data_IF_455976868064
#
_entry.id   IF_455976868064
#
_cell.length_a   1.000
_cell.length_b   1.000
_cell.length_c   1.000
_cell.angle_alpha   90.00
_cell.angle_beta   90.00
_cell.angle_gamma   90.00
#
_symmetry.space_group_name_H-M   'P 1'
#
loop_
_entity.id
_entity.type
_entity.pdbx_description
1 polymer ?
#
# COMPACT_ATOMS: atom_id res chain seq x y z
N UNK A 1 -16.04 -35.09 26.59
CA UNK A 1 -16.90 -34.38 26.37
C UNK A 1 -15.63 -33.60 26.84
N UNK A 2 -14.85 -32.18 26.25
CA UNK A 2 -15.85 -31.45 25.09
C UNK A 2 -14.72 -30.67 24.26
N UNK A 3 -14.80 -31.02 23.32
CA UNK A 3 -14.49 -29.36 22.08
C UNK A 3 -13.33 -28.50 22.67
N UNK A 4 -12.30 -28.63 21.88
CA UNK A 4 -11.22 -27.90 21.38
C UNK A 4 -11.92 -26.12 20.91
N UNK A 5 -11.10 -25.19 21.51
CA UNK A 5 -11.41 -24.45 21.29
C UNK A 5 -10.16 -23.48 20.42
N UNK A 6 -10.38 -23.71 19.19
CA UNK A 6 -9.35 -23.31 17.87
C UNK A 6 -8.84 -21.61 18.46
N UNK A 7 -7.79 -21.29 18.61
CA UNK A 7 -7.32 -20.19 18.55
C UNK A 7 -7.19 -20.04 16.96
N UNK A 8 -8.06 -18.92 16.36
CA UNK A 8 -7.77 -18.87 15.07
C UNK A 8 -7.07 -17.85 14.55
N UNK A 9 -5.83 -18.57 13.59
CA UNK A 9 -4.54 -17.56 13.57
C UNK A 9 -4.72 -16.21 12.92
N UNK A 10 -4.08 -15.42 13.52
CA UNK A 10 -3.81 -14.35 12.59
C UNK A 10 -3.27 -14.52 10.89
N UNK A 11 -4.24 -14.43 10.41
CA UNK A 11 -3.64 -14.73 9.23
C UNK A 11 -2.58 -14.25 8.43
N UNK A 12 -1.61 -14.58 7.95
CA UNK A 12 -0.16 -14.44 7.63
C UNK A 12 -0.57 -13.64 5.84
N UNK A 13 0.16 -12.17 6.11
CA UNK A 13 -0.01 -11.80 4.81
C UNK A 13 0.21 -12.98 3.74
N UNK A 14 0.98 -13.55 3.51
CA UNK A 14 1.55 -14.71 2.81
C UNK A 14 -0.17 -15.42 2.27
N UNK A 15 -0.79 -15.63 3.18
CA UNK A 15 -2.32 -16.49 2.82
C UNK A 15 -2.53 -15.48 1.67
N UNK A 16 -2.87 -14.82 1.93
CA UNK A 16 -3.96 -13.16 0.92
C UNK A 16 -3.43 -13.33 -0.45
N UNK A 17 -1.96 -13.99 -0.70
CA UNK A 17 -1.53 -14.51 -2.20
C UNK A 17 -0.95 -15.52 -2.35
N UNK A 18 -2.12 -16.35 -1.92
CA UNK A 18 -2.26 -17.78 -1.90
C UNK A 18 -3.25 -18.33 -2.24
N UNK A 19 -3.88 -18.41 -3.36
CA UNK A 19 -3.18 -18.42 -4.44
C UNK A 19 -2.49 -17.24 -5.23
N UNK A 20 -1.70 -16.94 -5.97
CA UNK A 20 -0.94 -15.46 -6.39
C UNK A 20 -2.15 -15.26 -7.02
N UNK A 21 -2.23 -13.83 -7.08
CA UNK A 21 -3.70 -13.35 -8.22
C UNK A 21 -2.82 -13.38 -9.49
N UNK A 22 -3.81 -14.16 -10.17
CA UNK A 22 -3.57 -14.39 -11.96
C UNK A 22 -3.06 -12.87 -12.52
N UNK A 23 -2.55 -12.09 -11.71
CA UNK A 23 -1.88 -10.56 -12.52
C UNK A 23 -0.15 -11.20 -12.65
N UNK A 24 0.02 -11.71 -11.47
CA UNK A 24 1.38 -12.41 -11.18
C UNK A 24 1.88 -13.05 -12.17
N UNK A 25 1.19 -13.72 -12.88
CA UNK A 25 1.35 -14.51 -14.06
C UNK A 25 1.53 -13.89 -15.31
N UNK A 26 1.05 -12.32 -15.51
CA UNK A 26 1.30 -11.95 -16.94
C UNK A 26 2.80 -11.69 -17.12
N UNK A 27 3.07 -11.81 -17.92
CA UNK A 27 4.73 -10.80 -18.33
C UNK A 27 4.45 -9.13 -18.89
N UNK A 28 5.16 -8.33 -18.15
CA UNK A 28 5.00 -6.99 -18.80
C UNK A 28 5.14 -7.19 -20.23
N UNK A 29 4.42 -6.24 -21.04
CA UNK A 29 4.99 -5.64 -22.73
C UNK A 29 6.20 -5.67 -23.33
N UNK A 30 6.26 -6.21 -24.44
CA UNK A 30 8.03 -5.62 -24.83
C UNK A 30 8.23 -4.72 -25.48
N UNK A 31 7.42 -3.67 -24.84
CA UNK A 31 7.70 -2.70 -25.77
C UNK A 31 8.15 -1.55 -24.31
N UNK A 32 8.60 -0.44 -24.33
CA UNK A 32 9.69 0.65 -22.98
C UNK A 32 8.28 1.03 -22.66
N UNK A 33 8.14 1.45 -21.23
CA UNK A 33 7.47 2.08 -20.68
C UNK A 33 7.81 3.98 -20.86
N UNK A 34 6.83 4.80 -20.99
CA UNK A 34 7.02 5.85 -20.94
C UNK A 34 7.12 6.82 -19.38
N UNK A 35 7.85 7.66 -19.08
CA UNK A 35 7.74 8.22 -17.86
C UNK A 35 6.38 8.79 -18.06
N UNK A 36 5.99 8.54 -16.28
CA UNK A 36 4.79 9.22 -16.11
C UNK A 36 4.65 10.45 -14.67
N UNK A 37 3.83 11.33 -14.37
CA UNK A 37 4.18 11.88 -13.20
C UNK A 37 3.54 11.09 -12.43
N UNK A 38 4.02 11.55 -10.71
CA UNK A 38 3.12 11.08 -9.62
C UNK A 38 2.14 11.42 -9.29
N UNK A 39 0.98 10.21 -9.07
CA UNK A 39 -0.30 10.28 -9.21
C UNK A 39 -0.69 9.65 -7.62
N UNK A 40 -2.17 10.32 -7.50
CA UNK A 40 -2.42 10.03 -5.55
C UNK A 40 -3.82 9.67 -6.04
N UNK A 41 -4.05 8.58 -4.99
CA UNK A 41 -5.41 7.56 -4.96
C UNK A 41 -5.79 7.93 -3.40
N UNK A 42 -6.48 8.61 -3.05
CA UNK A 42 -7.21 9.12 -1.72
C UNK A 42 -8.14 8.29 -1.17
N UNK A 43 -7.68 7.32 0.19
CA UNK A 43 -8.44 6.28 0.65
C UNK A 43 -9.52 6.86 1.28
N UNK A 44 -10.54 5.79 1.64
CA UNK A 44 -12.04 6.20 1.92
C UNK A 44 -11.93 6.43 3.43
N UNK A 45 -11.36 6.80 3.79
CA UNK A 45 -10.68 7.28 5.60
C UNK A 45 -9.69 7.20 6.15
N UNK A 46 -9.70 7.25 7.48
CA UNK A 46 -7.91 7.08 8.07
C UNK A 46 -7.76 6.19 8.14
N UNK A 47 -8.57 4.86 8.21
CA UNK A 47 -8.17 3.38 8.66
C UNK A 47 -8.28 2.69 7.09
N UNK A 48 -7.17 1.57 7.14
CA UNK A 48 -6.77 0.84 5.98
C UNK A 48 -8.20 -0.56 5.39
N UNK A 49 -8.77 -0.57 6.50
CA UNK A 49 -9.99 -1.43 6.22
C UNK A 49 -11.12 -0.73 6.01
N UNK A 50 -11.17 0.45 6.15
CA UNK A 50 -11.96 1.18 4.76
C UNK A 50 -11.29 1.34 3.25
N UNK A 51 -10.25 0.85 3.11
CA UNK A 51 -9.86 0.74 2.04
C UNK A 51 -9.45 1.84 0.72
N UNK A 52 -9.93 2.01 -0.45
CA UNK A 52 -9.68 3.16 -1.34
C UNK A 52 -11.01 2.79 -1.98
N UNK A 53 -11.45 3.96 -3.32
CA UNK A 53 -12.13 3.60 -4.15
C UNK A 53 -11.61 3.08 -5.15
N UNK A 54 -12.36 2.02 -6.21
CA UNK A 54 -12.05 1.11 -7.02
C UNK A 54 -11.99 1.84 -8.67
N UNK A 55 -10.98 2.96 -8.90
CA UNK A 55 -10.87 3.89 -9.79
C UNK A 55 -9.52 4.10 -9.24
N UNK A 56 -8.85 3.83 -10.93
CA UNK A 56 -7.61 4.53 -10.95
C UNK A 56 -7.08 5.96 -10.45
N UNK A 57 -6.04 6.27 -9.51
CA UNK A 57 -5.51 7.83 -9.68
C UNK A 57 -5.91 8.86 -10.65
N UNK A 58 -6.24 9.79 -10.29
CA UNK A 58 -6.00 11.08 -11.55
C UNK A 58 -4.78 11.15 -11.89
N UNK A 59 -4.55 11.46 -13.35
CA UNK A 59 -3.88 11.37 -14.29
C UNK A 59 -4.24 12.56 -15.30
N UNK A 60 -3.45 13.56 -15.61
CA UNK A 60 -2.94 14.17 -16.52
C UNK A 60 -2.57 13.66 -17.96
N UNK A 61 -2.74 12.86 -18.10
CA UNK A 61 -2.33 12.12 -19.25
C UNK A 61 -3.09 11.09 -19.98
N UNK A 62 -3.21 11.46 -21.66
CA UNK A 62 -4.07 10.61 -21.86
C UNK A 62 -3.05 9.79 -23.26
N UNK A 63 -3.27 8.85 -23.26
CA UNK A 63 -3.98 7.46 -22.72
C UNK A 63 -3.62 7.19 -21.33
N UNK A 64 -3.96 7.32 -19.93
CA UNK A 64 -3.76 6.71 -18.87
C UNK A 64 -2.35 5.78 -18.34
N UNK A 65 -1.46 6.39 -17.64
CA UNK A 65 -0.38 5.86 -17.26
C UNK A 65 -0.65 4.23 -17.36
N UNK A 66 -1.90 3.53 -16.09
CA UNK A 66 -2.00 2.30 -16.40
C UNK A 66 -2.32 1.75 -17.56
N UNK A 67 -2.96 2.44 -18.28
CA UNK A 67 -3.26 2.26 -19.53
C UNK A 67 -1.35 1.35 -20.64
N UNK A 68 -0.94 2.70 -20.37
CA UNK A 68 0.74 2.11 -21.46
C UNK A 68 1.40 1.25 -20.49
N UNK A 69 1.13 1.26 -19.84
CA UNK A 69 2.12 0.44 -18.44
C UNK A 69 1.29 -0.95 -18.26
N UNK A 70 0.32 -1.84 -18.99
CA UNK A 70 -0.13 -2.91 -18.90
C UNK A 70 -0.77 -3.46 -17.94
N UNK A 71 -1.46 -2.20 -17.13
CA UNK A 71 -2.12 -2.19 -15.57
C UNK A 71 -3.93 -1.89 -16.22
N UNK A 72 -4.66 -3.37 -16.10
CA UNK A 72 -5.80 -3.24 -16.56
C UNK A 72 -6.54 -2.83 -15.52
N UNK A 73 -8.05 -2.37 -15.39
CA UNK A 73 -9.16 -3.01 -14.52
C UNK A 73 -9.18 -3.59 -13.14
N UNK A 74 -9.07 -4.64 -13.74
CA UNK A 74 -9.50 -6.15 -12.89
C UNK A 74 -8.06 -6.20 -11.69
N UNK A 75 -6.86 -5.97 -12.71
CA UNK A 75 -5.55 -6.17 -11.67
C UNK A 75 -5.53 -4.77 -10.84
N UNK A 76 -5.79 -3.90 -11.50
CA UNK A 76 -5.76 -2.38 -9.88
C UNK A 76 -7.00 -2.69 -8.98
N UNK A 77 -8.25 -3.36 -9.50
CA UNK A 77 -9.51 -3.91 -8.35
C UNK A 77 -8.89 -4.60 -7.45
N UNK A 78 -8.09 -5.69 -8.37
CA UNK A 78 -7.76 -6.97 -7.11
C UNK A 78 -6.63 -6.74 -6.47
N UNK A 79 -5.65 -5.24 -6.52
CA UNK A 79 -4.45 -5.09 -5.59
C UNK A 79 -5.13 -4.18 -4.81
N UNK A 80 -6.72 -3.53 -4.63
CA UNK A 80 -7.04 -2.82 -3.54
C UNK A 80 -8.21 -3.46 -3.23
N UNK A 81 -8.39 -4.32 -3.57
CA UNK A 81 -9.31 -5.08 -2.55
C UNK A 81 -8.64 -6.45 -1.50
N UNK A 82 -7.52 -6.67 -2.12
CA UNK A 82 -6.33 -7.47 -1.39
C UNK A 82 -5.92 -6.36 -0.23
N UNK A 83 -5.33 -5.41 -0.54
CA UNK A 83 -5.05 -3.67 0.64
C UNK A 83 -6.38 -3.95 1.37
N UNK A 84 -7.25 -3.86 1.12
CA UNK A 84 -8.51 -4.18 2.47
C UNK A 84 -8.57 -4.70 3.11
N UNK A 85 -8.35 -5.72 2.76
CA UNK A 85 -8.72 -7.21 3.41
C UNK A 85 -6.98 -7.04 4.36
N UNK A 86 -6.19 -6.80 3.57
CA UNK A 86 -4.77 -6.97 4.72
C UNK A 86 -4.76 -5.73 5.71
N UNK A 87 -5.51 -4.77 5.45
CA UNK A 87 -5.81 -3.81 6.26
C UNK A 87 -6.42 -4.01 7.64
N UNK A 88 -7.68 -5.31 7.26
CA UNK A 88 -8.40 -5.47 8.41
C UNK A 88 -7.62 -6.76 8.60
N UNK A 89 -6.75 -7.10 8.83
CA UNK A 89 -5.97 -8.21 9.50
C UNK A 89 -5.02 -6.79 9.95
N UNK A 90 -4.58 -5.98 10.26
CA UNK A 90 -3.82 -5.36 11.60
C UNK A 90 -4.56 -5.20 12.98
N UNK A 91 -3.43 -5.84 13.74
CA UNK A 91 -3.45 -5.65 14.91
C UNK A 91 -3.84 -4.52 15.65
N UNK A 92 -3.96 -3.29 14.70
CA UNK A 92 -4.79 -1.82 15.24
C UNK A 92 -6.35 -1.55 15.10
N UNK A 93 -6.55 -2.42 14.34
CA UNK A 93 -7.88 -3.03 14.47
C UNK A 93 -8.96 -3.45 15.03
N UNK A 94 -8.20 -4.66 15.64
CA UNK A 94 -8.49 -5.31 16.69
C UNK A 94 -9.03 -4.94 18.06
N UNK A 95 -7.90 -3.68 18.56
CA UNK A 95 -8.44 -3.30 19.85
C UNK A 95 -9.14 -2.65 19.82
N UNK A 96 -10.56 -2.13 18.53
CA UNK A 96 -11.48 -1.38 18.79
C UNK A 96 -13.00 -2.62 19.01
N UNK A 97 -12.72 -3.81 18.58
CA UNK A 97 -14.13 -4.30 18.98
C UNK A 97 -13.89 -5.12 20.02
N UNK A 98 -13.51 -4.80 21.45
CA UNK A 98 -13.60 -5.09 22.52
C UNK A 98 -12.55 -5.03 23.71
N UNK A 99 -12.60 -4.45 24.45
CA UNK A 99 -11.50 -3.61 25.98
C UNK A 99 -11.14 -2.52 25.43
N UNK A 100 -11.43 -1.56 25.52
CA UNK A 100 -10.32 -0.29 26.43
C UNK A 100 -10.21 -0.16 27.67
N UNK A 101 -9.85 0.34 28.53
CA UNK A 101 -8.22 0.81 27.84
C UNK A 101 -7.01 0.38 29.20
N UNK A 102 -5.61 0.32 28.92
CA UNK A 102 -4.87 -0.12 29.60
C UNK A 102 -2.87 0.87 28.90
N UNK A 103 -2.67 1.53 29.51
CA UNK A 103 -1.38 2.78 29.40
C UNK A 103 -0.41 2.25 28.97
N UNK A 104 -0.46 2.32 27.31
CA UNK A 104 1.01 2.59 26.75
C UNK A 104 1.23 4.10 26.35
N UNK A 105 1.61 5.02 27.07
CA UNK A 105 2.45 6.02 26.62
C UNK A 105 3.55 5.87 25.41
N UNK A 106 3.60 5.39 24.48
CA UNK A 106 4.62 5.29 23.31
C UNK A 106 3.98 5.82 21.92
N UNK A 107 4.18 6.99 21.93
CA UNK A 107 3.90 7.12 19.88
C UNK A 107 4.49 6.37 19.45
N UNK A 108 4.23 5.40 18.76
CA UNK A 108 4.46 4.57 17.68
C UNK A 108 3.87 5.58 16.31
N UNK A 109 4.78 6.39 16.18
CA UNK A 109 5.04 7.51 14.69
C UNK A 109 5.21 5.99 13.41
N UNK A 110 3.54 5.45 12.84
CA UNK A 110 4.01 4.42 11.89
C UNK A 110 3.89 6.00 10.48
N UNK A 111 4.91 5.79 10.14
CA UNK A 111 5.51 6.96 9.16
C UNK A 111 6.35 6.30 8.18
N UNK A 112 5.56 5.70 6.84
CA UNK A 112 6.61 5.41 5.50
C UNK A 112 7.18 7.17 5.43
N UNK A 113 8.66 7.27 5.46
CA UNK A 113 9.36 8.03 4.82
C UNK A 113 10.16 7.71 3.16
N UNK A 114 9.41 8.27 2.19
CA UNK A 114 10.09 8.25 0.95
C UNK A 114 11.33 9.50 1.39
N UNK A 115 12.08 9.50 1.65
CA UNK A 115 13.18 10.76 1.56
C UNK A 115 13.68 10.16 -0.07
N UNK A 116 13.96 11.23 -0.57
CA UNK A 116 15.38 11.42 -1.64
C UNK A 116 16.75 11.27 -0.92
N UNK A 117 17.02 9.93 -1.18
CA UNK A 117 18.64 9.51 -1.14
C UNK A 117 19.02 9.63 0.59
N UNK A 118 18.78 8.23 0.87
CA UNK A 118 19.75 7.74 1.87
C UNK A 118 19.60 6.24 1.96
N UNK A 119 20.51 5.15 0.99
CA UNK A 119 20.06 3.73 1.15
C UNK A 119 20.70 3.30 2.70
N UNK A 120 20.46 3.84 3.92
CA UNK A 120 21.43 2.96 4.85
C UNK A 120 20.44 3.05 6.27
N UNK A 121 19.01 3.40 5.83
CA UNK A 121 18.38 3.31 7.33
C UNK A 121 16.90 2.79 6.95
N UNK A 122 16.67 1.72 6.34
CA UNK A 122 15.64 0.85 6.25
C UNK A 122 16.03 -0.31 7.80
N UNK A 123 16.61 -0.59 8.79
CA UNK A 123 16.98 -1.40 9.19
C UNK A 123 15.65 -1.55 10.32
N UNK A 124 15.05 -2.66 10.61
CA UNK A 124 14.08 -3.36 11.12
C UNK A 124 13.08 -2.54 12.04
N UNK A 125 11.85 -2.65 11.27
CA UNK A 125 10.75 -2.47 11.97
C UNK A 125 9.80 -3.61 10.93
N UNK A 126 8.87 -4.44 12.20
CA UNK A 126 8.28 -4.86 11.09
C UNK A 126 7.71 -4.62 10.15
N UNK A 127 7.60 -4.87 8.94
CA UNK A 127 6.79 -4.36 8.15
C UNK A 127 5.34 -4.92 8.57
N UNK A 128 4.39 -3.91 8.52
CA UNK A 128 3.02 -4.18 8.82
C UNK A 128 2.22 -5.08 7.57
N UNK A 129 0.82 -5.82 7.73
CA UNK A 129 0.56 -6.49 6.86
C UNK A 129 0.11 -6.16 5.62
N UNK A 130 0.20 -4.72 5.47
CA UNK A 130 -0.55 -4.26 4.11
C UNK A 130 1.02 -3.97 3.43
N UNK A 131 1.86 -3.21 3.98
CA UNK A 131 3.37 -3.12 3.49
C UNK A 131 3.66 -4.21 2.88
N UNK A 132 3.94 -5.70 3.70
CA UNK A 132 3.84 -7.38 3.09
C UNK A 132 2.85 -7.24 1.58
N UNK A 133 2.29 -6.78 1.47
CA UNK A 133 1.53 -6.94 0.50
C UNK A 133 1.55 -5.70 -0.53
N UNK A 134 2.09 -4.84 -0.64
CA UNK A 134 2.01 -3.60 -1.47
C UNK A 134 4.00 -4.12 -1.78
N UNK A 135 4.39 -4.64 -0.93
CA UNK A 135 6.12 -5.20 -1.63
C UNK A 135 5.73 -6.16 -2.23
N UNK A 136 5.06 -7.00 -2.23
CA UNK A 136 4.76 -8.36 -3.08
C UNK A 136 4.14 -8.04 -4.25
N UNK A 137 3.02 -7.08 -4.55
CA UNK A 137 2.69 -6.57 -5.61
C UNK A 137 3.63 -5.93 -6.46
N UNK A 138 4.24 -5.10 -5.90
CA UNK A 138 4.95 -4.29 -6.43
C UNK A 138 6.07 -4.84 -7.03
N UNK A 139 6.83 -6.30 -6.34
CA UNK A 139 7.92 -7.03 -7.03
C UNK A 139 7.54 -7.81 -8.09
N UNK A 140 6.13 -8.10 -7.93
CA UNK A 140 5.76 -9.30 -8.68
C UNK A 140 4.72 -8.90 -10.27
N UNK A 141 4.17 -7.37 -9.89
CA UNK A 141 3.49 -6.87 -11.06
C UNK A 141 3.62 -5.28 -11.39
N UNK A 142 4.02 -4.35 -10.34
CA UNK A 142 3.96 -3.39 -10.69
C UNK A 142 5.66 -3.01 -11.12
N UNK A 143 6.82 -3.72 -10.76
CA UNK A 143 8.04 -3.14 -10.89
C UNK A 143 8.26 -3.30 -12.44
N UNK A 144 8.10 -4.83 -12.94
CA UNK A 144 7.83 -5.19 -14.01
C UNK A 144 7.54 -4.18 -15.25
N UNK A 145 6.41 -3.66 -14.52
CA UNK A 145 5.52 -2.48 -15.25
C UNK A 145 6.71 -0.98 -15.44
N UNK A 146 7.33 -0.85 -14.52
CA UNK A 146 7.89 0.74 -14.27
C UNK A 146 7.03 1.58 -13.41
N UNK A 147 6.19 0.73 -12.88
CA UNK A 147 5.04 1.21 -11.89
C UNK A 147 5.75 1.17 -10.23
N UNK A 148 5.93 1.91 -9.31
CA UNK A 148 5.99 1.60 -8.08
C UNK A 148 4.87 2.28 -6.98
N UNK A 149 4.36 1.52 -6.91
CA UNK A 149 2.85 1.64 -5.51
C UNK A 149 4.07 2.22 -4.15
N UNK A 150 3.35 3.34 -3.25
CA UNK A 150 3.90 3.68 -2.17
C UNK A 150 2.46 4.05 -1.25
N UNK A 151 2.75 4.12 0.14
CA UNK A 151 2.04 4.06 1.16
C UNK A 151 1.99 5.36 2.20
N UNK A 152 1.13 6.28 1.98
CA UNK A 152 1.24 7.12 3.04
C UNK A 152 0.31 7.49 4.04
N UNK A 153 0.48 8.20 5.34
CA UNK A 153 -0.90 8.63 5.80
C UNK A 153 -0.35 10.32 6.20
N UNK A 154 -1.70 10.85 5.92
CA UNK A 154 -1.63 12.28 6.52
C UNK A 154 -1.01 13.10 5.20
N UNK A 155 -0.94 14.32 5.50
CA UNK A 155 -0.61 15.46 4.82
C UNK A 155 0.84 15.09 3.76
N UNK A 156 0.99 15.33 2.68
CA UNK A 156 2.65 15.44 2.20
C UNK A 156 3.54 16.69 2.90
N UNK A 157 4.27 15.63 3.19
CA UNK A 157 5.39 16.99 4.19
C UNK A 157 5.92 17.69 3.19
N UNK A 158 6.45 18.55 3.44
CA UNK A 158 7.50 20.30 2.62
C UNK A 158 8.50 19.12 2.34
N UNK A 159 9.64 19.97 1.59
CA UNK A 159 10.74 20.25 1.07
C UNK A 159 11.68 19.88 2.24
N UNK A 160 11.14 20.40 3.32
CA UNK A 160 12.35 20.03 4.45
C UNK A 160 11.95 18.79 5.95
N UNK A 161 10.34 18.19 5.29
CA UNK A 161 10.53 17.13 6.03
C UNK A 161 9.48 17.60 6.64
N UNK A 162 9.10 18.62 6.85
CA UNK A 162 8.42 19.44 8.64
C UNK A 162 6.47 18.90 7.48
N UNK A 163 5.82 18.56 9.12
CA UNK A 163 4.35 18.61 8.73
C UNK A 163 4.16 20.24 8.15
N UNK A 164 3.23 20.20 7.41
CA UNK A 164 1.92 21.94 6.94
C UNK A 164 1.05 22.10 8.19
N UNK A 165 1.29 22.88 8.99
CA UNK A 165 0.67 22.97 10.18
C UNK A 165 -0.56 23.73 9.37
N UNK A 166 -0.87 24.21 8.14
CA UNK A 166 -2.30 24.75 7.60
C UNK A 166 -3.55 23.98 7.24
N UNK A 167 -2.71 22.78 6.92
CA UNK A 167 -3.10 21.40 6.76
C UNK A 167 -3.97 21.25 7.40
N UNK A 168 -5.48 20.98 7.72
CA UNK A 168 -5.79 20.06 9.37
C UNK A 168 -5.70 19.34 9.72
N UNK A 169 -6.42 18.34 10.46
CA UNK A 169 -6.18 17.07 10.74
C UNK A 169 -6.64 16.24 9.72
N UNK A 170 -5.73 16.47 8.16
CA UNK A 170 -6.16 15.54 7.37
C UNK A 170 -5.30 13.91 8.33
N UNK A 171 -5.62 12.95 8.35
CA UNK A 171 -5.25 11.29 8.72
C UNK A 171 -5.32 9.97 7.35
N UNK A 172 -5.97 10.96 6.21
CA UNK A 172 -6.16 9.68 5.24
C UNK A 172 -5.08 9.21 4.72
N UNK A 173 -5.27 7.20 4.20
CA UNK A 173 -4.84 7.10 3.91
C UNK A 173 -4.31 7.72 2.24
N UNK A 174 -3.14 7.76 1.55
CA UNK A 174 -2.66 7.75 0.40
C UNK A 174 -1.54 6.53 -0.49
N UNK A 175 -2.41 6.41 -1.43
CA UNK A 175 -1.69 5.68 -2.72
C UNK A 175 -1.00 6.59 -3.55
N UNK A 176 0.60 6.67 -3.28
CA UNK A 176 1.32 7.28 -4.48
C UNK A 176 1.81 6.13 -5.19
N UNK A 177 1.08 6.47 -6.62
CA UNK A 177 1.92 5.78 -8.25
C UNK A 177 2.97 6.36 -8.55
N UNK A 178 3.94 6.64 -8.59
CA UNK A 178 5.06 6.68 -9.05
C UNK A 178 6.16 5.68 -10.27
N UNK A 179 5.93 6.37 -11.11
CA UNK A 179 7.66 6.14 -12.74
C UNK A 179 8.34 5.58 -11.44
N UNK A 180 8.93 4.58 -12.11
CA UNK A 180 10.04 3.54 -11.50
C UNK A 180 11.14 3.25 -12.74
N UNK A 181 12.03 3.11 -12.68
CA UNK A 181 12.83 2.16 -14.17
C UNK A 181 13.00 1.28 -13.64
N UNK A 182 12.83 0.34 -14.26
CA UNK A 182 13.14 -1.14 -13.88
C UNK A 182 14.44 -1.70 -15.01
N UNK A 183 15.34 -1.92 -14.12
CA UNK A 183 16.39 -2.38 -14.90
C UNK A 183 16.45 -4.23 -13.98
N UNK A 184 15.99 -5.40 -15.04
CA UNK A 184 16.22 -6.70 -14.56
C UNK A 184 17.61 -6.75 -14.14
N UNK A 185 17.97 -7.36 -13.05
CA UNK A 185 18.92 -7.65 -12.31
C UNK A 185 19.38 -8.64 -13.08
#
# INVERSE_FOLDING_TARGET
MGHVKNFAPGKDPKTLLNPPPPSFGRPPAPAPYSMFPAMVLIGKGNTLDRGFPYIPPDSPLVPHPFVTHDVNEQDWRRFLHDMRVAGSLSPMNRVVAGLAPLALGIGIIFGFFIVKGVDSLLKRTKKGPVSQLIDAWNHFFFHPRCIHIGLTQGPPKDAKGKRDKSQGKDSNWRLLVSYRPYTPA
#
